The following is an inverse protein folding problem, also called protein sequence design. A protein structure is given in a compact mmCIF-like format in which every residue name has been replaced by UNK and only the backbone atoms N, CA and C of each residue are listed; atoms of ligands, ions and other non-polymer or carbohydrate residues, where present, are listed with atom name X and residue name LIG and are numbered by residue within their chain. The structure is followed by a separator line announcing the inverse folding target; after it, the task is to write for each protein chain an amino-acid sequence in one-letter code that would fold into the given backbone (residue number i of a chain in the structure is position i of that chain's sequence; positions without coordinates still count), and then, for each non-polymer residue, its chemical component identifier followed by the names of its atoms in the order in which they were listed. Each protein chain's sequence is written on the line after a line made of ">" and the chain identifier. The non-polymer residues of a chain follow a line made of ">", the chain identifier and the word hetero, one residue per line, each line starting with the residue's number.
data_IF_129457449377
#
_entry.id   IF_129457449377
#
_cell.length_a   1.000
_cell.length_b   1.000
_cell.length_c   1.000
_cell.angle_alpha   90.00
_cell.angle_beta   90.00
_cell.angle_gamma   90.00
#
_symmetry.space_group_name_H-M   'P 1'
#
loop_
_entity.id
_entity.type
_entity.pdbx_description
1 polymer ?
#
# COMPACT_ATOMS: atom_id res chain seq x y z
N UNK A 1 11.19 10.89 16.17
CA UNK A 1 11.58 10.89 14.53
C UNK A 1 10.83 12.55 14.34
N UNK A 2 11.32 13.30 13.72
CA UNK A 2 10.36 14.27 13.23
C UNK A 2 8.63 13.70 12.27
N UNK A 3 7.72 14.18 12.79
CA UNK A 3 6.82 13.68 11.68
C UNK A 3 6.81 14.69 10.33
N UNK A 4 5.60 13.75 9.14
CA UNK A 4 5.35 14.03 8.26
C UNK A 4 3.92 14.13 8.10
N UNK A 5 3.41 14.24 6.91
CA UNK A 5 2.36 14.41 6.17
C UNK A 5 2.11 13.31 5.71
N UNK A 6 1.24 12.47 6.34
CA UNK A 6 0.99 10.51 6.16
C UNK A 6 -0.61 10.76 5.51
N UNK A 7 -0.58 10.07 4.25
CA UNK A 7 -1.89 9.65 3.32
C UNK A 7 -2.25 8.87 4.20
N UNK A 8 -2.01 7.92 4.76
CA UNK A 8 -2.80 7.32 5.86
C UNK A 8 -3.64 6.01 5.59
N UNK A 9 -3.83 6.06 4.43
CA UNK A 9 -4.34 4.76 3.44
C UNK A 9 -4.04 4.35 2.24
N UNK A 10 -2.27 4.47 2.08
CA UNK A 10 -2.15 3.80 0.83
C UNK A 10 -1.92 2.41 0.17
N UNK A 11 -3.22 2.46 -0.97
CA UNK A 11 -3.18 0.85 -1.31
C UNK A 11 -3.33 1.37 -2.82
N UNK A 12 -3.35 -0.24 -3.49
CA UNK A 12 -3.41 -0.27 -4.94
C UNK A 12 -4.30 0.35 -5.69
N UNK A 13 -5.71 0.62 -4.79
CA UNK A 13 -6.84 1.50 -5.15
C UNK A 13 -6.57 2.98 -5.17
N UNK A 14 -6.16 3.53 -4.50
CA UNK A 14 -5.55 4.86 -4.10
C UNK A 14 -4.18 5.30 -4.96
N UNK A 15 -3.67 4.89 -5.95
CA UNK A 15 -2.49 5.13 -6.36
C UNK A 15 -2.91 4.48 -7.98
N UNK A 16 -3.06 5.71 -8.62
CA UNK A 16 -3.25 6.19 -10.23
C UNK A 16 -2.07 5.84 -10.92
N UNK A 17 -1.48 5.01 -11.92
CA UNK A 17 -0.80 4.72 -13.09
C UNK A 17 -1.05 5.59 -14.49
N UNK A 18 0.02 6.31 -15.03
CA UNK A 18 -0.04 6.65 -16.17
C UNK A 18 -0.11 5.50 -16.92
N UNK A 19 -1.33 5.86 -18.26
CA UNK A 19 -1.32 5.27 -19.13
C UNK A 19 -0.57 5.71 -20.65
N UNK A 20 0.32 4.64 -21.38
CA UNK A 20 0.55 5.04 -23.01
C UNK A 20 -0.28 5.34 -23.60
N UNK A 21 0.23 6.01 -24.76
CA UNK A 21 -1.07 5.62 -26.02
C UNK A 21 -1.86 4.97 -26.49
N UNK A 22 -1.21 3.63 -26.22
CA UNK A 22 -1.92 2.28 -26.38
C UNK A 22 -3.18 1.66 -25.44
N UNK A 23 -2.66 2.67 -24.54
CA UNK A 23 -3.74 2.40 -23.65
C UNK A 23 -3.25 1.78 -22.32
N UNK A 24 -2.09 0.58 -22.03
CA UNK A 24 -1.24 0.46 -21.33
C UNK A 24 -0.33 0.25 -20.31
N UNK A 25 -0.23 0.47 -18.96
CA UNK A 25 0.28 1.18 -17.72
C UNK A 25 1.69 1.23 -17.85
N UNK A 26 2.21 1.90 -17.38
CA UNK A 26 3.11 3.24 -17.38
C UNK A 26 3.79 2.80 -16.02
N UNK A 27 5.25 2.86 -16.06
CA UNK A 27 5.71 2.48 -15.17
C UNK A 27 5.88 4.21 -14.33
N UNK A 28 5.06 5.30 -14.25
CA UNK A 28 4.90 6.60 -13.82
C UNK A 28 3.89 6.57 -13.45
N UNK A 29 3.90 7.41 -12.07
CA UNK A 29 2.49 7.55 -11.04
C UNK A 29 1.93 8.96 -11.80
N UNK A 30 0.89 8.48 -11.96
CA UNK A 30 -0.29 9.80 -12.56
C UNK A 30 -0.87 10.62 -10.97
N UNK A 31 -1.43 10.10 -10.28
CA UNK A 31 -1.69 10.71 -8.88
C UNK A 31 -1.87 9.52 -7.56
N UNK A 32 -2.13 10.29 -6.67
CA UNK A 32 -2.46 10.21 -5.57
C UNK A 32 -3.63 10.14 -4.99
N UNK A 33 -4.80 9.24 -4.51
CA UNK A 33 -5.75 10.00 -4.17
C UNK A 33 -6.62 9.40 -2.94
N UNK A 34 -7.77 10.16 -2.92
CA UNK A 34 -8.14 9.64 -1.35
C UNK A 34 -7.73 9.72 0.04
N UNK A 35 -7.25 11.14 0.09
CA UNK A 35 -6.70 11.81 0.77
C UNK A 35 -7.51 12.05 2.69
N UNK A 36 -8.63 11.27 2.56
CA UNK A 36 -9.53 11.68 3.91
C UNK A 36 -8.94 11.34 5.05
N UNK A 37 -7.51 10.36 5.04
CA UNK A 37 -7.23 9.84 6.43
C UNK A 37 -5.79 10.40 6.43
N UNK A 38 -5.68 11.69 6.26
CA UNK A 38 -4.66 12.22 5.79
C UNK A 38 -4.53 12.79 7.51
N UNK A 39 -3.26 12.80 8.11
CA UNK A 39 -2.96 13.50 9.46
C UNK A 39 -1.10 13.40 9.36
N UNK A 40 -0.70 13.65 10.91
CA UNK A 40 0.73 14.26 11.20
C UNK A 40 0.88 12.99 11.76
N UNK A 41 2.46 12.25 10.96
CA UNK A 41 2.25 10.96 11.31
C UNK A 41 3.62 10.19 11.36
N UNK A 42 4.31 9.27 11.53
CA UNK A 42 5.47 8.35 11.00
C UNK A 42 5.68 8.47 9.84
N UNK A 43 7.28 8.77 8.99
CA UNK A 43 6.55 8.56 7.61
C UNK A 43 6.76 6.82 7.05
N UNK A 44 6.88 6.14 8.17
CA UNK A 44 7.27 4.75 7.71
C UNK A 44 5.42 3.96 7.66
N UNK A 45 4.87 4.78 8.22
CA UNK A 45 3.09 4.43 8.31
C UNK A 45 2.59 4.01 6.86
N UNK A 46 2.77 4.55 5.80
CA UNK A 46 1.89 4.59 4.97
C UNK A 46 2.67 3.88 4.04
N UNK A 47 4.47 3.63 4.31
CA UNK A 47 5.01 2.05 3.70
C UNK A 47 4.52 0.79 3.93
N UNK A 48 3.67 0.81 5.56
CA UNK A 48 3.84 -0.33 6.30
C UNK A 48 2.63 -0.76 6.01
N UNK A 49 1.42 0.52 5.59
CA UNK A 49 0.29 0.20 4.95
C UNK A 49 -0.13 -0.55 3.56
N UNK A 50 0.65 0.42 3.15
CA UNK A 50 0.78 -0.37 1.67
C UNK A 50 1.39 -1.70 1.65
N UNK A 51 2.48 -1.73 2.18
CA UNK A 51 2.89 -3.20 2.36
C UNK A 51 2.49 -4.38 2.83
N UNK A 52 1.65 -3.80 4.01
CA UNK A 52 0.43 -4.66 4.61
C UNK A 52 -0.90 -5.07 3.46
N UNK A 53 -1.05 -3.92 2.61
CA UNK A 53 -2.50 -4.25 1.97
C UNK A 53 -2.08 -4.97 0.59
N UNK A 54 -0.94 -4.45 0.22
CA UNK A 54 -0.76 -4.87 -1.78
C UNK A 54 0.20 -6.11 -1.63
N UNK A 55 0.87 -6.37 -0.46
CA UNK A 55 1.64 -7.98 -0.80
C UNK A 55 1.19 -8.80 -0.01
N UNK A 56 1.34 -10.41 -0.26
CA UNK A 56 1.47 -11.36 0.92
C UNK A 56 2.83 -11.37 1.47
N UNK A 57 2.98 -11.82 2.68
CA UNK A 57 3.98 -11.90 3.31
C UNK A 57 5.20 -13.05 2.80
N UNK A 58 5.37 -13.59 1.90
CA UNK A 58 7.14 -13.80 1.42
C UNK A 58 7.36 -12.81 0.61
N UNK A 59 6.33 -11.42 -0.38
CA UNK A 59 6.92 -10.48 -0.82
C UNK A 59 7.31 -9.10 0.34
N UNK A 60 6.46 -9.36 1.22
CA UNK A 60 7.02 -8.21 2.01
C UNK A 60 8.06 -8.71 2.84
N UNK A 61 8.53 -9.77 2.89
CA UNK A 61 9.36 -10.02 4.24
C UNK A 61 10.79 -10.05 2.97
N UNK A 62 10.69 -9.89 1.78
CA UNK A 62 11.68 -9.55 0.88
C UNK A 62 12.08 -8.35 0.53
N UNK A 63 11.07 -7.40 0.39
CA UNK A 63 10.78 -6.01 0.45
C UNK A 63 11.57 -5.35 1.41
N UNK A 64 11.29 -5.80 2.94
CA UNK A 64 11.84 -5.17 4.27
C UNK A 64 13.36 -5.54 4.27
N UNK A 65 14.01 -6.66 3.14
CA UNK A 65 15.60 -6.22 3.31
C UNK A 65 16.20 -5.61 2.33
N UNK A 66 15.32 -4.51 2.25
CA UNK A 66 16.12 -3.22 0.71
C UNK A 66 14.90 -2.25 1.08
N UNK A 67 13.95 -1.75 1.51
CA UNK A 67 13.09 -0.96 0.96
C UNK A 67 13.78 -0.06 1.85
N UNK A 68 13.98 0.04 3.10
CA UNK A 68 14.35 0.81 4.04
C UNK A 68 15.34 1.59 3.58
N UNK A 69 16.49 0.78 3.45
CA UNK A 69 17.43 1.53 2.38
C UNK A 69 17.34 2.31 0.68
N UNK A 70 16.20 1.62 0.35
CA UNK A 70 15.96 2.75 -0.84
C UNK A 70 15.35 4.08 -0.64
N UNK A 71 14.31 3.84 0.44
CA UNK A 71 13.63 5.18 1.25
C UNK A 71 14.42 6.19 1.88
N UNK A 72 16.00 5.98 2.11
CA UNK A 72 16.77 6.42 2.78
C UNK A 72 17.55 7.20 1.54
N UNK A 73 18.29 6.34 0.37
CA UNK A 73 18.60 6.79 -0.16
C UNK A 73 17.72 8.08 -1.33
N UNK A 74 16.13 7.76 -1.21
CA UNK A 74 15.23 8.60 -1.95
C UNK A 74 15.86 9.86 -1.06
N UNK A 75 15.53 9.63 0.18
CA UNK A 75 15.20 11.09 1.09
C UNK A 75 16.70 11.82 0.62
N UNK A 76 17.69 11.32 0.88
CA UNK A 76 19.18 11.79 0.40
C UNK A 76 18.73 12.42 -0.77
N UNK A 77 18.76 11.82 -1.86
CA UNK A 77 18.17 12.73 -3.21
C UNK A 77 17.68 13.94 -2.87
N UNK A 78 16.54 13.71 -2.66
CA UNK A 78 15.78 15.30 -2.28
C UNK A 78 16.19 16.21 -1.35
N UNK A 79 17.86 15.82 -0.68
CA UNK A 79 18.54 16.61 0.29
C UNK A 79 19.54 17.35 -0.37
N UNK A 80 19.95 17.05 -1.67
CA UNK A 80 21.23 17.15 -2.85
C UNK A 80 22.41 16.51 -2.05
N UNK A 81 22.03 15.27 -1.51
CA UNK A 81 22.83 14.21 -0.91
C UNK A 81 23.45 14.79 0.11
N UNK A 82 23.39 15.63 0.61
CA UNK A 82 23.65 16.45 2.07
C UNK A 82 23.02 15.34 3.62
N UNK A 83 23.54 14.50 3.79
CA UNK A 83 23.00 13.17 4.69
C UNK A 83 23.08 14.29 5.99
N UNK A 84 23.32 15.49 6.35
CA UNK A 84 23.29 15.97 7.25
C UNK A 84 22.35 16.57 8.08
N UNK A 85 21.37 16.87 6.56
CA UNK A 85 19.95 17.34 6.62
C UNK A 85 18.53 15.89 7.05
N UNK A 86 19.24 14.91 6.72
CA UNK A 86 18.32 13.40 6.45
C UNK A 86 18.41 13.40 8.13
N UNK A 87 16.61 13.26 8.67
CA UNK A 87 16.44 13.59 9.74
C UNK A 87 15.99 12.28 10.46
N UNK A 88 16.43 11.34 9.82
CA UNK A 88 16.26 9.90 10.06
C UNK A 88 17.74 9.09 10.01
N UNK A 89 17.66 8.01 10.98
CA UNK A 89 18.67 6.95 10.61
C UNK A 89 18.35 5.82 10.24
N UNK A 90 18.06 4.76 9.29
CA UNK A 90 18.22 3.41 8.93
C UNK A 90 17.56 3.11 10.14
N UNK A 91 18.10 2.69 11.29
CA UNK A 91 17.77 2.24 12.70
C UNK A 91 16.24 2.21 13.09
N UNK A 92 15.85 3.86 12.68
CA UNK A 92 14.79 4.93 13.53
C UNK A 92 13.84 4.60 12.37
N UNK A 93 13.89 4.30 10.50
CA UNK A 93 12.83 4.04 9.80
C UNK A 93 12.59 2.44 10.05
N UNK A 94 13.84 0.98 10.16
CA UNK A 94 13.03 -0.02 10.84
C UNK A 94 12.64 -0.21 11.70
N UNK A 95 12.77 0.56 13.23
CA UNK A 95 12.02 0.64 14.73
C UNK A 95 10.77 1.22 14.07
N UNK A 96 10.35 2.37 13.35
CA UNK A 96 9.07 3.08 12.94
C UNK A 96 8.20 1.92 12.56
N UNK A 97 8.50 1.34 11.03
CA UNK A 97 7.82 0.46 10.50
C UNK A 97 7.88 -0.83 11.32
N UNK A 98 8.44 -1.52 12.13
CA UNK A 98 7.96 -2.02 12.97
C UNK A 98 6.76 -2.12 13.96
N UNK A 99 6.61 -0.97 14.58
CA UNK A 99 5.47 -0.32 15.09
C UNK A 99 4.15 -0.44 14.21
N UNK A 100 4.79 0.50 13.37
CA UNK A 100 3.72 0.75 12.24
C UNK A 100 2.99 -0.71 11.32
N UNK A 101 3.64 -1.29 11.41
CA UNK A 101 3.21 -2.32 10.61
C UNK A 101 2.41 -3.46 12.03
N UNK A 102 2.65 -3.35 13.13
CA UNK A 102 1.47 -3.88 13.83
C UNK A 102 0.65 -2.97 13.88
N UNK A 103 0.41 -1.76 13.64
CA UNK A 103 -1.21 -1.06 13.90
C UNK A 103 -1.53 -1.42 12.59
N UNK A 104 -1.01 -1.10 11.64
CA UNK A 104 -1.57 -1.84 10.18
C UNK A 104 -2.11 -2.86 10.39
N UNK A 105 -1.62 -3.78 10.36
CA UNK A 105 -2.35 -5.06 10.78
C UNK A 105 -3.54 -5.33 11.38
N UNK A 106 -3.59 -4.41 12.56
CA UNK A 106 -4.58 -4.48 13.59
C UNK A 106 -5.88 -3.76 12.75
N UNK A 107 -5.64 -2.74 11.97
CA UNK A 107 -6.38 -1.68 10.74
C UNK A 107 -6.77 -3.05 9.84
N UNK A 108 -6.13 -3.39 9.06
CA UNK A 108 -6.46 -4.28 8.14
C UNK A 108 -7.46 -5.96 8.30
N UNK A 109 -7.31 -6.19 9.87
CA UNK A 109 -8.04 -7.33 10.33
C UNK A 109 -9.70 -6.91 10.71
N UNK A 110 -9.39 -5.65 10.91
CA UNK A 110 -11.07 -4.77 11.46
C UNK A 110 -11.35 -4.61 9.73
N UNK A 111 -10.77 -4.39 9.00
CA UNK A 111 -11.45 -4.30 7.07
C UNK A 111 -11.55 -5.58 6.44
N UNK A 112 -11.52 -6.56 7.40
CA UNK A 112 -11.64 -7.67 6.71
C UNK A 112 -12.92 -8.37 6.95
N UNK A 113 -13.79 -7.35 7.73
CA UNK A 113 -15.30 -7.86 7.41
C UNK A 113 -15.86 -7.30 6.43
N UNK A 114 -15.13 -6.42 5.57
CA UNK A 114 -15.54 -5.82 4.44
C UNK A 114 -15.21 -6.68 3.12
N UNK A 115 -14.00 -7.06 3.13
CA UNK A 115 -13.46 -8.18 2.15
C UNK A 115 -14.25 -9.40 2.41
N UNK A 116 -14.53 -9.73 3.20
CA UNK A 116 -15.09 -11.47 3.37
C UNK A 116 -16.47 -10.92 2.52
N UNK A 117 -17.54 -9.80 2.79
CA UNK A 117 -18.49 -9.83 2.06
C UNK A 117 -18.33 -9.99 0.96
N UNK A 118 -17.64 -8.93 0.39
CA UNK A 118 -17.01 -8.71 -0.59
C UNK A 118 -17.11 -10.19 -1.82
N UNK A 119 -16.17 -10.92 -1.19
CA UNK A 119 -15.50 -12.24 -1.55
C UNK A 119 -17.19 -12.77 -1.86
N UNK A 120 -18.11 -13.11 -0.74
CA UNK A 120 -19.42 -13.99 -0.61
C UNK A 120 -20.24 -13.58 -1.40
N UNK A 121 -20.34 -11.99 -2.07
CA UNK A 121 -21.28 -11.39 -3.14
C UNK A 121 -20.85 -11.96 -4.46
N UNK A 122 -18.94 -11.94 -4.29
CA UNK A 122 -18.77 -11.88 -5.64
C UNK A 122 -18.98 -13.18 -6.29
N UNK A 123 -19.04 -14.63 -4.95
CA UNK A 123 -18.81 -16.42 -5.14
C UNK A 123 -20.37 -16.63 -5.35
N UNK A 124 -21.47 -15.51 -4.85
CA UNK A 124 -22.45 -16.11 -5.08
C UNK A 124 -23.11 -15.04 -6.54
N UNK A 125 -22.61 -14.47 -7.35
CA UNK A 125 -22.38 -13.97 -8.42
C UNK A 125 -21.53 -14.85 -9.69
N UNK A 126 -21.00 -15.41 -9.09
CA UNK A 126 -20.61 -16.42 -9.80
C UNK A 126 -21.15 -17.55 -10.08
N UNK A 127 -21.85 -18.33 -9.43
CA UNK A 127 -22.70 -19.40 -8.61
C UNK A 127 -24.25 -18.84 -9.40
N UNK A 128 -24.51 -17.62 -9.24
CA UNK A 128 -26.03 -17.09 -10.38
C UNK A 128 -25.39 -17.54 -11.95
N UNK A 129 -24.36 -16.63 -12.29
CA UNK A 129 -24.24 -16.85 -13.89
C UNK A 129 -23.55 -18.48 -14.26
N UNK A 130 -23.41 -19.67 -13.53
CA UNK A 130 -23.36 -20.78 -13.84
C UNK A 130 -24.48 -21.52 -13.77
N UNK A 131 -25.95 -20.96 -13.21
CA UNK A 131 -27.46 -21.71 -13.00
C UNK A 131 -27.83 -21.56 -14.49
N UNK A 132 -27.39 -19.91 -14.45
CA UNK A 132 -28.48 -19.23 -15.62
C UNK A 132 -27.66 -20.05 -17.30
N UNK A 133 -26.72 -20.70 -17.42
CA UNK A 133 -26.26 -20.91 -18.73
C UNK A 133 -26.46 -22.60 -18.55
N UNK A 134 -27.00 -23.15 -17.17
CA UNK A 134 -27.37 -24.74 -17.39
C UNK A 134 -28.98 -25.18 -17.34
N UNK A 135 -29.66 -23.70 -17.29
CA UNK A 135 -30.19 -23.50 -18.04
C UNK A 135 -31.03 -23.33 -19.59
N UNK A 136 -29.98 -22.81 -20.02
CA UNK A 136 -29.86 -21.98 -21.41
C UNK A 136 -29.84 -23.81 -22.11
N UNK A 137 -29.36 -24.74 -22.36
CA UNK A 137 -28.95 -25.92 -22.91
C UNK A 137 -30.21 -26.87 -23.11
N UNK A 138 -31.53 -26.35 -22.60
CA UNK A 138 -33.03 -27.41 -22.56
C UNK A 138 -34.13 -26.99 -23.64
#
# INVERSE_FOLDING_TARGET
>A
MPSVLVHGDPHSGNILWSLNSDGDIENELSAIIDWQTMHEGSPMEDLARFLTHCTNGVIRRQAETFIFNYYLECLKKEFDGDVSKVPYTLQQLKTAYNFAFVIQTFFTISDMSFFLEAINEKNEGIKAAFADIGESDC
#
